data_IF_692470365688
#
_entry.id   IF_692470365688
#
_cell.length_a   1.000
_cell.length_b   1.000
_cell.length_c   1.000
_cell.angle_alpha   90.00
_cell.angle_beta   90.00
_cell.angle_gamma   90.00
#
_symmetry.space_group_name_H-M   'P 1'
#
loop_
_entity.id
_entity.type
_entity.pdbx_description
1 polymer ?
#
# COMPACT_ATOMS: atom_id res chain seq x y z
N UNK A 1 -9.04 -22.46 0.71
CA UNK A 1 -8.28 -22.68 -0.69
C UNK A 1 -7.43 -21.04 -0.73
N UNK A 2 -5.96 -21.39 -0.16
CA UNK A 2 -5.01 -20.46 -0.17
C UNK A 2 -5.11 -19.40 -1.63
N UNK A 3 -5.94 -18.31 -1.59
CA UNK A 3 -5.41 -17.34 -2.68
C UNK A 3 -4.08 -16.59 -2.56
N UNK A 4 -2.75 -17.80 -2.10
CA UNK A 4 -1.74 -17.71 -3.03
C UNK A 4 -1.24 -16.17 -3.73
N UNK A 5 -0.28 -15.15 -3.12
CA UNK A 5 1.04 -14.81 -3.06
C UNK A 5 0.73 -13.16 -4.45
N UNK A 6 0.04 -13.57 -5.09
CA UNK A 6 -0.08 -13.16 -6.42
C UNK A 6 -0.31 -11.45 -5.52
N UNK A 7 -1.20 -11.06 -4.68
CA UNK A 7 -2.06 -9.75 -4.21
C UNK A 7 -0.57 -9.22 -3.87
N UNK A 8 0.51 -9.50 -3.00
CA UNK A 8 1.80 -9.56 -2.67
C UNK A 8 2.46 -9.38 -3.87
N UNK A 9 2.49 -10.27 -4.81
CA UNK A 9 3.14 -10.04 -5.59
C UNK A 9 3.18 -8.55 -6.29
N UNK A 10 1.99 -8.00 -6.48
CA UNK A 10 1.31 -7.50 -7.21
C UNK A 10 1.71 -5.69 -6.39
N UNK A 11 1.85 -6.01 -5.27
CA UNK A 11 2.08 -4.57 -4.13
C UNK A 11 3.26 -4.51 -4.53
N UNK A 12 4.48 -5.69 -4.79
CA UNK A 12 5.63 -5.67 -5.08
C UNK A 12 5.95 -5.16 -6.43
N UNK A 13 5.28 -5.64 -7.16
CA UNK A 13 5.61 -4.77 -8.12
C UNK A 13 4.92 -3.37 -8.88
N UNK A 14 3.97 -2.67 -7.99
CA UNK A 14 3.80 -1.50 -7.76
C UNK A 14 4.82 -0.57 -6.71
N UNK A 15 5.87 -1.17 -5.82
CA UNK A 15 6.94 -0.45 -5.28
C UNK A 15 7.83 -0.97 -6.13
N UNK A 16 7.91 -1.54 -7.09
CA UNK A 16 9.03 -1.48 -7.78
C UNK A 16 8.99 -0.32 -8.75
N UNK A 17 7.66 -0.32 -9.27
CA UNK A 17 7.14 0.80 -10.49
C UNK A 17 7.45 2.61 -9.68
N UNK A 18 6.81 2.21 -8.74
CA UNK A 18 6.72 3.41 -7.88
C UNK A 18 8.73 4.30 -7.83
N UNK A 19 9.17 4.00 -7.64
CA UNK A 19 10.81 3.60 -7.09
C UNK A 19 11.26 3.83 -8.86
N UNK A 20 10.57 3.21 -10.14
CA UNK A 20 11.47 3.30 -11.24
C UNK A 20 10.91 4.71 -11.86
N UNK A 21 9.36 4.89 -10.74
CA UNK A 21 8.78 6.07 -11.94
C UNK A 21 9.52 7.36 -11.49
N UNK A 22 9.99 7.51 -10.52
CA UNK A 22 10.79 8.39 -9.58
C UNK A 22 11.26 8.99 -10.65
N UNK A 23 12.37 8.87 -11.39
CA UNK A 23 13.86 8.94 -12.27
C UNK A 23 12.93 8.81 -13.76
N UNK A 24 11.95 8.19 -14.04
CA UNK A 24 11.01 8.57 -15.04
C UNK A 24 9.90 9.15 -15.45
N UNK A 25 9.12 9.95 -14.51
CA UNK A 25 8.37 10.86 -14.64
C UNK A 25 8.86 12.05 -13.94
N UNK A 26 9.77 12.45 -14.35
CA UNK A 26 10.46 13.49 -14.11
C UNK A 26 10.21 14.20 -13.08
N UNK A 27 9.98 13.76 -11.72
CA UNK A 27 10.11 13.96 -10.23
C UNK A 27 11.50 14.88 -9.74
N UNK A 28 10.79 15.49 -8.88
CA UNK A 28 12.29 16.66 -8.70
C UNK A 28 11.91 16.71 -7.11
N UNK A 29 13.39 17.32 -6.52
CA UNK A 29 13.30 17.65 -4.94
C UNK A 29 12.59 16.50 -3.65
N UNK A 30 12.05 17.13 -2.93
CA UNK A 30 11.70 16.58 -1.95
C UNK A 30 11.16 14.94 -2.88
N UNK A 31 10.12 15.29 -3.82
CA UNK A 31 8.92 14.72 -4.33
C UNK A 31 10.13 12.99 -4.61
N UNK A 32 10.93 13.13 -4.98
CA UNK A 32 11.98 11.76 -5.49
C UNK A 32 11.62 10.92 -4.18
N UNK A 33 11.78 11.90 -3.61
CA UNK A 33 12.95 10.70 -2.31
C UNK A 33 11.22 10.60 -1.39
N UNK A 34 10.47 11.09 -1.24
CA UNK A 34 9.33 10.64 -0.57
C UNK A 34 8.40 9.36 -1.77
N UNK A 35 8.33 9.76 -3.10
CA UNK A 35 7.88 8.69 -3.85
C UNK A 35 8.81 7.66 -3.48
N UNK A 36 10.31 7.39 -3.31
CA UNK A 36 10.86 6.08 -3.06
C UNK A 36 10.97 5.56 -2.11
N UNK A 37 10.45 6.51 -0.45
CA UNK A 37 10.54 5.92 0.53
C UNK A 37 9.39 5.51 0.78
N UNK A 38 7.97 5.80 0.05
CA UNK A 38 6.63 5.27 0.20
C UNK A 38 7.09 3.72 -0.59
N UNK A 39 7.32 4.01 -2.11
CA UNK A 39 7.88 2.55 -2.90
C UNK A 39 8.43 1.62 -2.37
N UNK A 40 9.47 1.48 -1.56
CA UNK A 40 10.48 0.73 -0.44
C UNK A 40 9.49 0.34 0.19
N UNK A 41 8.74 1.05 0.89
CA UNK A 41 7.74 0.68 2.36
C UNK A 41 6.74 0.17 1.64
N UNK A 42 6.03 -0.23 0.31
CA UNK A 42 5.27 -0.88 -0.31
C UNK A 42 5.89 -2.06 -0.11
N UNK A 43 7.28 -1.86 -0.73
CA UNK A 43 7.45 -3.44 -1.04
C UNK A 43 8.31 -4.13 -0.10
N UNK A 44 8.97 -3.57 1.15
CA UNK A 44 9.16 -3.96 2.22
C UNK A 44 8.03 -5.20 3.09
N UNK A 45 7.02 -4.28 3.10
CA UNK A 45 5.63 -5.30 3.55
C UNK A 45 4.97 -5.98 2.92
N UNK A 46 5.26 -6.28 1.45
CA UNK A 46 4.74 -7.21 0.30
C UNK A 46 5.66 -7.99 0.78
N UNK A 47 6.80 -7.99 0.85
CA UNK A 47 7.82 -9.06 1.13
C UNK A 47 7.77 -10.01 2.57
N UNK A 48 7.14 -8.79 3.63
CA UNK A 48 7.20 -9.37 4.94
C UNK A 48 5.75 -10.66 4.46
N UNK A 49 4.82 -9.96 3.87
CA UNK A 49 3.65 -11.14 3.53
C UNK A 49 3.88 -12.82 3.69
N UNK A 50 4.87 -12.74 2.68
CA UNK A 50 5.21 -13.82 1.81
C UNK A 50 6.48 -14.94 3.27
N UNK A 51 6.92 -14.54 4.26
CA UNK A 51 7.24 -14.71 5.23
C UNK A 51 6.41 -15.31 6.21
N UNK A 52 5.65 -14.23 6.93
CA UNK A 52 4.56 -13.85 8.00
C UNK A 52 3.23 -13.40 8.03
N UNK A 53 2.63 -14.04 7.18
CA UNK A 53 0.44 -13.18 7.35
C UNK A 53 0.32 -12.53 8.14
N UNK A 54 0.54 -11.38 7.80
CA UNK A 54 -0.23 -10.55 9.56
C UNK A 54 -1.65 -9.45 8.89
N UNK A 55 -2.08 -9.43 9.55
CA UNK A 55 -3.52 -8.35 9.69
C UNK A 55 -2.97 -7.11 9.66
N UNK A 56 -1.47 -6.64 10.62
CA UNK A 56 -0.65 -5.58 10.69
C UNK A 56 -0.37 -5.22 9.75
N UNK A 57 0.33 -5.91 8.44
CA UNK A 57 0.91 -5.52 7.18
C UNK A 57 -0.02 -5.16 6.26
N UNK A 58 -1.34 -5.73 6.55
CA UNK A 58 -2.29 -5.64 5.42
C UNK A 58 -3.15 -3.91 5.54
N UNK A 59 -3.11 -3.28 7.17
CA UNK A 59 -3.30 -2.35 7.33
C UNK A 59 -2.20 -1.85 7.17
N UNK A 60 -0.79 -1.89 7.10
CA UNK A 60 0.24 -1.00 7.04
C UNK A 60 0.01 -0.72 5.71
N UNK A 61 -0.20 -1.55 4.40
CA UNK A 61 -0.20 -1.16 2.83
C UNK A 61 -1.54 -0.51 2.78
N UNK A 62 -2.35 -0.39 3.57
CA UNK A 62 -3.71 0.76 3.65
C UNK A 62 -3.18 1.80 3.62
N UNK A 63 -2.44 1.82 4.77
CA UNK A 63 -1.67 3.44 5.46
C UNK A 63 -0.41 3.97 4.32
N UNK A 64 0.18 2.76 3.75
CA UNK A 64 1.51 3.46 2.71
C UNK A 64 0.33 4.12 1.18
N UNK A 65 -0.65 2.84 0.64
CA UNK A 65 -1.56 3.73 -0.28
C UNK A 65 -2.33 4.53 -0.14
N UNK A 66 -2.64 4.98 0.84
CA UNK A 66 -3.21 6.23 1.63
C UNK A 66 -2.42 7.34 1.15
N UNK A 67 -1.36 7.62 2.00
CA UNK A 67 0.16 7.83 1.65
C UNK A 67 0.68 8.39 0.27
N UNK A 68 0.62 7.34 -0.24
CA UNK A 68 0.43 7.67 -2.09
C UNK A 68 -0.19 8.52 -2.88
N UNK A 69 -1.62 8.14 -2.00
CA UNK A 69 -2.70 8.69 -2.97
C UNK A 69 -2.59 10.42 -2.14
N UNK A 70 -2.16 10.74 -1.33
CA UNK A 70 -2.13 12.02 -0.35
C UNK A 70 -0.82 12.92 -1.12
N UNK A 71 0.09 11.90 -1.70
CA UNK A 71 1.54 12.84 -1.64
C UNK A 71 1.34 13.84 -2.27
N UNK A 72 1.11 13.53 -3.83
CA UNK A 72 1.40 14.47 -4.95
C UNK A 72 0.98 16.11 -4.11
N UNK A 73 -0.18 16.14 -3.90
CA UNK A 73 -0.61 17.45 -2.99
C UNK A 73 -0.23 17.76 -1.56
N UNK A 74 0.02 16.47 -1.42
CA UNK A 74 1.26 17.28 0.41
C UNK A 74 2.57 17.89 -0.18
N UNK A 75 3.07 17.21 -1.36
CA UNK A 75 4.52 17.80 -1.52
C UNK A 75 4.72 18.26 -2.98
N UNK A 76 3.45 18.66 -3.79
CA UNK A 76 3.35 19.57 -4.79
C UNK A 76 4.52 18.36 -5.98
N UNK A 77 3.46 17.44 -6.36
CA UNK A 77 3.97 16.54 -7.51
C UNK A 77 3.78 18.08 -8.99
N UNK A 78 4.93 18.27 -9.36
CA UNK A 78 5.07 19.31 -10.93
C UNK A 78 4.24 18.27 -12.10
N UNK A 79 4.63 16.96 -12.37
CA UNK A 79 3.88 16.48 -13.77
C UNK A 79 2.62 15.53 -13.40
N UNK A 80 1.82 15.87 -14.21
CA UNK A 80 0.45 15.39 -13.86
C UNK A 80 0.47 13.75 -14.21
N UNK A 81 1.58 13.56 -14.78
CA UNK A 81 1.90 12.20 -15.20
C UNK A 81 2.75 11.18 -13.90
N UNK A 82 3.14 11.70 -12.87
CA UNK A 82 3.93 11.67 -11.64
C UNK A 82 3.06 11.77 -10.55
N UNK A 83 1.76 12.50 -10.72
CA UNK A 83 0.59 12.62 -9.79
C UNK A 83 -0.46 11.35 -10.24
N UNK A 84 -0.31 11.24 -11.13
CA UNK A 84 -1.27 10.24 -11.48
C UNK A 84 -0.86 8.92 -11.60
N UNK A 85 0.12 8.71 -11.69
CA UNK A 85 0.68 7.00 -10.89
C UNK A 85 0.88 7.09 -9.86
N UNK A 86 1.23 8.09 -8.83
CA UNK A 86 1.25 7.70 -7.50
C UNK A 86 -0.13 7.66 -6.77
N UNK A 87 -1.16 8.30 -7.11
CA UNK A 87 -2.33 8.40 -6.79
C UNK A 87 -2.86 6.61 -7.71
N UNK A 88 -2.44 6.17 -8.48
CA UNK A 88 -2.96 4.39 -9.35
C UNK A 88 -2.50 3.63 -8.46
N UNK A 89 -1.23 3.96 -8.22
CA UNK A 89 -0.38 3.24 -7.79
C UNK A 89 -1.23 2.66 -6.28
N UNK A 90 -1.04 4.22 -5.12
CA UNK A 90 -1.97 3.97 -4.07
C UNK A 90 -3.28 3.50 -3.84
N UNK A 91 -3.97 3.72 -5.19
CA UNK A 91 -4.86 2.98 -4.86
C UNK A 91 -5.23 1.33 -5.22
N UNK A 92 -4.33 0.82 -5.89
CA UNK A 92 -3.92 -0.20 -6.18
C UNK A 92 -3.74 -1.06 -5.16
N UNK A 93 -2.77 -0.49 -4.35
CA UNK A 93 -2.09 -0.96 -3.26
C UNK A 93 -3.23 -1.22 -2.02
N UNK A 94 -4.52 -0.39 -1.76
CA UNK A 94 -5.27 -0.39 -1.08
C UNK A 94 -6.50 -1.37 -1.56
N UNK A 95 -6.48 -1.33 -2.86
CA UNK A 95 -7.25 -2.09 -3.15
C UNK A 95 -7.15 -3.53 -2.42
N UNK A 96 -5.59 -3.95 -2.96
CA UNK A 96 -5.01 -5.40 -3.05
C UNK A 96 -5.17 -5.31 -1.37
N UNK A 97 -4.72 -4.42 -0.62
CA UNK A 97 -4.63 -4.86 1.17
C UNK A 97 -6.25 -5.17 1.28
N UNK A 98 -7.20 -3.99 0.70
CA UNK A 98 -8.64 -4.33 1.08
C UNK A 98 -9.37 -6.05 1.21
N UNK A 99 -8.69 -6.41 -0.11
CA UNK A 99 -8.89 -7.55 -1.02
C UNK A 99 -8.66 -8.79 0.32
N UNK A 100 -7.69 -8.53 0.41
CA UNK A 100 -6.94 -9.63 1.34
C UNK A 100 -7.62 -9.56 2.99
N UNK A 101 -8.16 -8.32 3.46
CA UNK A 101 -8.34 -8.49 5.09
C UNK A 101 -10.08 -8.92 4.55
N UNK A 102 -10.48 -8.71 3.16
CA UNK A 102 -12.25 -9.47 3.31
C UNK A 102 -12.08 -10.84 2.65
N UNK A 103 -11.03 -11.53 2.43
CA UNK A 103 -10.67 -12.92 1.98
C UNK A 103 -10.51 -13.54 3.00
N UNK A 104 -9.48 -12.66 3.76
CA UNK A 104 -8.84 -13.56 5.10
C UNK A 104 -9.86 -13.71 5.95
N UNK A 105 -10.40 -14.63 6.64
CA UNK A 105 -11.22 -15.59 7.67
C UNK A 105 -11.23 -14.80 9.08
N UNK A 106 -9.57 -14.68 9.64
CA UNK A 106 -9.54 -14.11 10.76
C UNK A 106 -9.50 -12.44 11.24
N UNK A 107 -9.97 -11.84 10.15
CA UNK A 107 -10.03 -10.43 10.21
C UNK A 107 -11.62 -10.29 11.34
N UNK A 108 -12.53 -11.14 10.78
CA UNK A 108 -13.95 -11.03 10.83
C UNK A 108 -13.92 -11.66 12.71
N UNK A 109 -13.05 -12.37 13.10
CA UNK A 109 -12.99 -13.10 14.63
C UNK A 109 -12.16 -11.92 15.44
N UNK A 110 -10.86 -11.31 14.84
CA UNK A 110 -10.54 -10.20 15.56
C UNK A 110 -11.29 -8.81 16.12
N UNK A 111 -12.34 -8.70 14.74
CA UNK A 111 -13.41 -7.53 14.63
C UNK A 111 -14.30 -7.83 15.75
N UNK A 112 -14.79 -9.10 16.05
CA UNK A 112 -15.87 -9.52 16.54
C UNK A 112 -15.05 -9.49 18.22
N UNK A 113 -13.61 -9.99 18.56
CA UNK A 113 -12.88 -10.28 20.04
C UNK A 113 -12.60 -8.57 20.43
N UNK A 114 -12.06 -7.77 19.85
CA UNK A 114 -11.92 -6.35 19.53
C UNK A 114 -13.03 -5.09 20.01
N UNK A 115 -13.93 -5.50 19.58
CA UNK A 115 -14.75 -4.84 20.01
C UNK A 115 -15.84 -5.49 21.25
N UNK A 116 -15.27 -4.69 22.20
CA UNK A 116 -16.37 -5.26 23.54
C UNK A 116 -17.97 -4.47 23.94
N UNK A 117 -18.58 -5.54 23.55
CA UNK A 117 -19.96 -4.75 23.60
C UNK A 117 -20.50 -3.83 24.92
N UNK A 118 -20.16 -2.35 24.33
CA UNK A 118 -20.76 -2.14 25.94
C UNK A 118 -22.07 -2.56 26.44
N UNK A 119 -21.92 -3.28 26.86
CA UNK A 119 -23.27 -3.63 27.89
C UNK A 119 -23.84 -2.36 28.23
N UNK A 120 -24.97 -2.38 27.64
CA UNK A 120 -25.65 -1.33 28.25
C UNK A 120 -26.85 -1.85 29.39
#
# INVERSE_FOLDING_TARGET
MRIQHWQDAGSLLVGVWLVLSSFVLGLSGAAVWITIALGLGVMLFAVEAFVVPSYLEEWGEMLLGLALVLAPWSIGYEPVSATVSSVLSGLLVILLAAWELMTDRDFSTWWHDHWPHRAG
#
